data_IF_312709034589
#
_entry.id   IF_312709034589
#
_cell.length_a   1.000
_cell.length_b   1.000
_cell.length_c   1.000
_cell.angle_alpha   90.00
_cell.angle_beta   90.00
_cell.angle_gamma   90.00
#
_symmetry.space_group_name_H-M   'P 1'
#
loop_
_entity.id
_entity.type
_entity.pdbx_description
1 polymer ?
#
# COMPACT_ATOMS: atom_id res chain seq x y z
N UNK A 1 -19.99 -26.32 -13.43
CA UNK A 1 -19.74 -25.03 -13.12
C UNK A 1 -18.66 -24.68 -12.46
N UNK A 2 -17.66 -24.22 -12.38
CA UNK A 2 -16.73 -24.56 -11.55
C UNK A 2 -16.78 -22.61 -10.81
N UNK A 3 -16.88 -22.35 -9.55
CA UNK A 3 -17.28 -20.97 -8.71
C UNK A 3 -15.78 -20.42 -9.26
N UNK A 4 -16.24 -18.96 -9.29
CA UNK A 4 -14.82 -17.84 -9.63
C UNK A 4 -14.08 -17.77 -8.44
N UNK A 5 -12.69 -17.98 -8.97
CA UNK A 5 -11.57 -17.76 -7.76
C UNK A 5 -12.13 -16.34 -7.18
N UNK A 6 -11.36 -16.51 -5.86
CA UNK A 6 -11.63 -15.83 -4.72
C UNK A 6 -10.94 -14.42 -4.69
N UNK A 7 -10.74 -13.33 -5.76
CA UNK A 7 -9.99 -12.23 -6.37
C UNK A 7 -10.69 -11.14 -5.72
N UNK A 8 -12.45 -11.27 -6.13
CA UNK A 8 -13.42 -10.20 -5.08
C UNK A 8 -13.20 -9.45 -4.34
N UNK A 9 -12.81 -10.30 -3.31
CA UNK A 9 -12.99 -9.97 -2.19
C UNK A 9 -11.59 -9.39 -1.47
N UNK A 10 -10.28 -9.56 -1.88
CA UNK A 10 -8.91 -8.93 -1.54
C UNK A 10 -8.89 -7.77 -2.52
N UNK A 11 -9.86 -7.73 -3.53
CA UNK A 11 -9.58 -6.65 -4.61
C UNK A 11 -10.37 -5.25 -3.37
N UNK A 12 -11.55 -5.63 -3.42
CA UNK A 12 -12.25 -4.97 -2.62
C UNK A 12 -11.68 -4.33 -1.33
N UNK A 13 -10.98 -5.18 -0.20
CA UNK A 13 -10.28 -4.76 0.82
C UNK A 13 -9.07 -3.73 0.33
N UNK A 14 -8.58 -4.21 -0.90
CA UNK A 14 -6.98 -3.05 -0.90
C UNK A 14 -8.20 -1.54 -1.16
N UNK A 15 -9.12 -1.46 -2.05
CA UNK A 15 -9.84 -0.28 -2.70
C UNK A 15 -10.14 0.10 -1.37
N UNK A 16 -10.63 -0.58 -0.54
CA UNK A 16 -11.09 0.48 0.68
C UNK A 16 -9.79 0.58 1.37
N UNK A 17 -8.83 0.24 1.92
CA UNK A 17 -7.95 0.73 2.38
C UNK A 17 -7.09 1.69 1.69
N UNK A 18 -7.06 1.82 0.63
CA UNK A 18 -5.91 2.22 -0.13
C UNK A 18 -6.74 3.57 -0.96
N UNK A 19 -7.52 3.23 -1.64
CA UNK A 19 -8.22 4.50 -2.76
C UNK A 19 -8.84 5.19 -1.71
N UNK A 20 -10.07 4.81 -0.98
CA UNK A 20 -10.82 6.06 -0.56
C UNK A 20 -10.46 6.77 0.61
N UNK A 21 -9.26 5.93 1.30
CA UNK A 21 -8.27 6.97 2.58
C UNK A 21 -7.75 7.80 1.56
N UNK A 22 -6.81 7.40 0.85
CA UNK A 22 -5.88 8.68 0.10
C UNK A 22 -7.25 9.33 -1.21
N UNK A 23 -8.31 9.26 -2.02
CA UNK A 23 -9.24 9.70 -2.42
C UNK A 23 -9.72 11.27 -1.00
N UNK A 24 -9.65 10.60 0.36
CA UNK A 24 -10.34 11.55 1.47
C UNK A 24 -9.36 12.88 1.99
N UNK A 25 -7.22 12.09 1.91
CA UNK A 25 -7.05 13.32 1.79
C UNK A 25 -6.95 14.06 0.59
N UNK A 26 -7.14 13.84 -0.47
CA UNK A 26 -6.31 14.14 -1.39
C UNK A 26 -7.92 15.14 -1.86
N UNK A 27 -9.26 15.06 -1.52
CA UNK A 27 -10.12 15.82 -1.66
C UNK A 27 -10.16 16.83 -0.40
N UNK A 28 -9.38 16.58 0.84
CA UNK A 28 -8.90 17.68 1.87
C UNK A 28 -8.13 18.70 1.73
N UNK A 29 -6.98 18.33 0.80
CA UNK A 29 -6.10 19.37 0.41
C UNK A 29 -6.41 20.11 -0.71
N UNK A 30 -7.25 19.62 -1.56
CA UNK A 30 -7.70 20.08 -2.57
C UNK A 30 -8.58 21.28 -1.93
N UNK A 31 -9.72 20.95 -1.76
CA UNK A 31 -10.65 21.96 -0.84
C UNK A 31 -10.23 23.08 -0.01
N UNK A 32 -9.23 22.63 0.84
CA UNK A 32 -8.35 23.79 1.53
C UNK A 32 -7.81 25.07 0.75
N UNK A 33 -6.93 24.13 -0.57
CA UNK A 33 -6.75 24.75 -1.46
C UNK A 33 -7.14 25.76 -2.48
N UNK A 34 -8.56 25.14 -2.93
CA UNK A 34 -9.88 25.85 -3.48
C UNK A 34 -10.14 26.70 -2.67
N UNK A 35 -10.77 26.97 -1.64
CA UNK A 35 -10.69 27.93 -0.53
C UNK A 35 -10.12 28.84 -0.53
N UNK A 36 -9.21 28.34 -0.01
CA UNK A 36 -7.64 29.61 -0.16
C UNK A 36 -7.56 30.97 -0.87
N UNK A 37 -7.39 30.55 -2.43
CA UNK A 37 -7.39 30.77 -3.33
C UNK A 37 -9.07 32.16 -3.92
N UNK A 38 -10.15 31.88 -3.41
CA UNK A 38 -11.43 32.42 -3.42
C UNK A 38 -11.19 33.93 -3.24
N UNK A 39 -11.66 34.61 -4.36
CA UNK A 39 -12.43 34.56 -5.19
C UNK A 39 -11.86 34.56 -6.91
N UNK A 40 -10.61 34.37 -6.97
CA UNK A 40 -9.64 33.66 -7.84
C UNK A 40 -9.53 35.53 -9.09
N UNK A 41 -9.82 36.74 -8.76
CA UNK A 41 -9.93 37.72 -9.45
C UNK A 41 -8.52 38.65 -9.64
N UNK A 42 -7.35 37.54 -8.83
CA UNK A 42 -6.25 38.12 -8.06
C UNK A 42 -6.01 40.14 -8.01
N UNK A 43 -6.83 40.38 -7.38
CA UNK A 43 -7.48 41.55 -6.66
C UNK A 43 -7.16 41.68 -5.26
N UNK A 44 -6.38 42.56 -4.67
CA UNK A 44 -6.69 43.26 -3.26
C UNK A 44 -6.83 44.32 -3.33
N UNK A 45 -7.91 44.77 -2.32
CA UNK A 45 -8.01 45.85 -1.79
C UNK A 45 -6.63 46.73 -1.42
N UNK A 46 -6.45 48.09 -1.64
CA UNK A 46 -5.31 48.99 -1.20
C UNK A 46 -5.71 49.46 0.26
N UNK A 47 -4.90 49.51 1.00
CA UNK A 47 -5.51 50.74 1.91
C UNK A 47 -5.64 51.98 1.99
N UNK A 48 -5.82 52.65 0.44
CA UNK A 48 -5.51 53.91 0.33
C UNK A 48 -6.84 53.81 -0.92
N UNK A 49 -7.55 55.19 -0.48
CA UNK A 49 -8.84 55.96 -1.35
C UNK A 49 -7.83 55.98 -3.18
N UNK A 50 -8.87 55.75 -3.91
CA UNK A 50 -8.67 56.14 -5.62
C UNK A 50 -7.77 57.48 -5.53
N UNK A 51 -6.55 57.63 -6.31
CA UNK A 51 -5.88 58.91 -6.55
C UNK A 51 -7.02 60.08 -7.18
N UNK A 52 -6.79 61.39 -7.04
CA UNK A 52 -7.47 62.13 -7.12
C UNK A 52 -7.62 62.76 -8.94
N UNK A 53 -6.40 61.66 -9.53
CA UNK A 53 -5.78 62.03 -10.71
C UNK A 53 -6.79 61.15 -12.19
N UNK A 54 -7.62 60.10 -11.22
CA UNK A 54 -8.63 59.50 -11.09
C UNK A 54 -9.96 58.93 -11.08
N UNK A 55 -9.96 60.43 -10.69
CA UNK A 55 -11.79 60.70 -10.27
C UNK A 55 -12.59 61.62 -11.49
N UNK A 56 -13.71 60.84 -12.10
CA UNK A 56 -14.18 61.41 -12.86
C UNK A 56 -14.74 60.33 -13.95
N UNK A 57 -15.87 60.87 -14.88
CA UNK A 57 -16.55 59.72 -15.31
C UNK A 57 -16.10 59.54 -16.83
N UNK A 58 -15.44 57.98 -17.00
CA UNK A 58 -14.73 57.24 -18.32
C UNK A 58 -16.21 56.69 -19.12
N UNK A 59 -15.67 56.76 -20.12
CA UNK A 59 -16.59 55.93 -21.41
C UNK A 59 -15.19 54.59 -21.42
N UNK A 60 -15.82 53.28 -21.14
CA UNK A 60 -14.61 51.99 -21.34
C UNK A 60 -15.18 51.27 -22.43
N UNK A 61 -14.63 51.28 -23.28
CA UNK A 61 -15.25 50.52 -24.78
C UNK A 61 -14.42 48.95 -24.54
N UNK A 62 -15.96 48.15 -24.50
CA UNK A 62 -15.36 46.31 -24.44
C UNK A 62 -15.10 46.04 -25.81
N UNK A 63 -14.30 44.72 -25.47
CA UNK A 63 -13.65 44.35 -26.42
C UNK A 63 -15.10 43.79 -27.62
N UNK A 64 -15.85 43.61 -27.18
CA UNK A 64 -17.14 43.56 -28.08
C UNK A 64 -17.70 44.60 -28.92
N UNK A 65 -17.36 45.63 -28.79
CA UNK A 65 -17.53 47.31 -29.02
C UNK A 65 -19.05 47.50 -28.34
N UNK A 66 -19.31 47.15 -27.06
CA UNK A 66 -20.35 47.83 -26.04
C UNK A 66 -19.39 48.96 -25.33
N UNK A 67 -20.13 50.33 -25.03
CA UNK A 67 -19.39 51.52 -23.90
C UNK A 67 -20.04 51.35 -22.81
N UNK A 68 -19.09 50.83 -21.85
CA UNK A 68 -20.06 51.45 -20.28
C UNK A 68 -19.66 52.84 -19.98
N UNK A 69 -20.50 53.52 -19.58
CA UNK A 69 -19.78 54.73 -18.59
C UNK A 69 -19.30 53.91 -17.31
N UNK A 70 -18.67 54.67 -16.64
CA UNK A 70 -17.95 53.85 -15.15
C UNK A 70 -17.53 55.32 -14.61
N UNK A 71 -18.10 56.09 -13.61
CA UNK A 71 -18.06 57.15 -12.68
C UNK A 71 -17.02 56.87 -11.30
N UNK A 72 -15.80 57.48 -11.30
CA UNK A 72 -15.03 57.25 -10.12
C UNK A 72 -15.21 58.16 -9.66
N UNK A 73 -15.34 57.98 -7.81
CA UNK A 73 -15.56 58.89 -6.69
C UNK A 73 -14.68 59.24 -5.93
N UNK A 74 -14.13 59.91 -5.11
CA UNK A 74 -13.00 60.48 -4.53
C UNK A 74 -12.69 59.44 -3.59
N UNK A 75 -13.89 58.99 -2.99
CA UNK A 75 -13.91 57.76 -1.72
C UNK A 75 -13.99 56.38 -2.19
N UNK A 76 -14.03 55.89 -3.59
CA UNK A 76 -13.46 54.70 -4.23
C UNK A 76 -12.58 54.50 -3.38
N UNK A 77 -12.57 52.42 -3.45
CA UNK A 77 -11.73 52.06 -3.19
C UNK A 77 -10.40 51.23 -4.30
N UNK A 78 -9.29 51.72 -3.60
CA UNK A 78 -8.28 50.79 -4.71
C UNK A 78 -8.17 49.92 -5.12
N UNK A 79 -7.81 49.03 -5.97
CA UNK A 79 -7.81 47.68 -6.04
C UNK A 79 -6.00 47.65 -6.74
N UNK A 80 -5.03 46.67 -6.30
CA UNK A 80 -3.94 46.26 -6.87
C UNK A 80 -4.19 44.81 -7.29
N UNK A 81 -3.35 44.68 -7.86
CA UNK A 81 -3.12 43.19 -8.64
C UNK A 81 -2.28 42.34 -7.46
N UNK A 82 -2.65 41.43 -7.13
CA UNK A 82 -2.18 40.45 -6.05
C UNK A 82 -2.16 38.89 -6.92
N UNK A 83 -1.17 38.09 -6.24
CA UNK A 83 -0.95 36.86 -6.43
C UNK A 83 -1.71 35.77 -5.28
N UNK A 84 -2.95 35.70 -5.67
CA UNK A 84 -4.16 34.75 -4.84
C UNK A 84 -4.26 32.99 -5.24
N UNK A 85 -2.47 32.69 -6.09
CA UNK A 85 -2.08 31.34 -6.18
C UNK A 85 -1.19 31.13 -5.18
N UNK A 86 -1.72 30.11 -4.20
CA UNK A 86 -1.20 29.48 -3.28
C UNK A 86 -0.18 28.14 -3.03
N UNK A 87 -0.34 27.84 -4.35
CA UNK A 87 -0.14 26.23 -5.46
C UNK A 87 1.77 26.59 -5.78
N UNK A 88 1.79 28.02 -6.44
CA UNK A 88 2.57 28.30 -7.43
C UNK A 88 4.00 28.90 -6.81
N UNK A 89 3.86 29.32 -5.63
CA UNK A 89 4.21 30.65 -5.15
C UNK A 89 5.73 29.93 -4.44
N UNK A 90 5.49 28.40 -3.87
CA UNK A 90 6.94 27.72 -3.46
C UNK A 90 7.43 26.73 -4.65
N UNK A 91 9.02 27.34 -4.70
CA UNK A 91 9.60 26.29 -5.13
C UNK A 91 9.17 24.02 -4.08
N UNK A 92 9.85 23.34 -5.03
CA UNK A 92 9.22 22.10 -4.40
C UNK A 92 9.77 21.99 -3.01
N UNK A 93 10.97 22.74 -2.06
CA UNK A 93 10.75 22.75 -0.45
C UNK A 93 9.81 23.35 0.22
N UNK A 94 8.85 23.97 -0.43
CA UNK A 94 7.85 24.79 0.56
C UNK A 94 6.49 25.13 -0.13
N UNK A 95 5.96 23.89 -0.66
CA UNK A 95 4.60 24.03 -0.89
C UNK A 95 3.75 24.72 0.25
N UNK A 96 3.28 25.49 0.51
CA UNK A 96 2.57 26.56 0.85
C UNK A 96 1.11 25.51 1.57
N UNK A 97 1.25 24.85 2.13
CA UNK A 97 0.61 23.69 2.80
C UNK A 97 1.30 23.75 4.65
N UNK A 98 0.57 23.42 5.61
CA UNK A 98 -1.15 23.94 5.21
C UNK A 98 -1.34 24.82 4.79
N UNK A 99 -2.69 25.33 4.02
CA UNK A 99 -3.23 26.57 3.68
C UNK A 99 -3.74 27.66 4.93
N UNK A 100 -2.54 28.74 4.95
CA UNK A 100 -2.66 29.25 6.18
C UNK A 100 -2.97 30.78 5.79
N UNK A 101 -3.57 31.86 6.60
CA UNK A 101 -3.45 33.19 6.41
C UNK A 101 -2.55 33.67 6.80
N UNK A 102 -1.44 33.39 7.76
CA UNK A 102 -0.05 33.71 7.92
C UNK A 102 0.82 33.29 6.05
N UNK A 103 0.58 32.21 5.39
CA UNK A 103 1.31 32.32 4.10
C UNK A 103 0.92 33.28 3.04
N UNK A 104 0.40 33.82 3.32
CA UNK A 104 -0.51 35.18 2.18
C UNK A 104 0.67 36.27 1.99
N UNK A 105 1.73 36.27 2.44
CA UNK A 105 2.97 37.25 2.69
C UNK A 105 2.45 38.96 2.77
N UNK A 106 2.92 39.50 2.20
CA UNK A 106 2.89 40.81 2.24
C UNK A 106 0.93 41.53 1.37
N UNK A 107 0.90 40.48 0.54
CA UNK A 107 -0.55 40.97 0.04
C UNK A 107 -1.51 40.06 0.79
N UNK A 108 -2.53 40.68 1.73
CA UNK A 108 -3.65 40.20 2.08
C UNK A 108 -5.18 40.66 1.31
N UNK A 109 -5.20 39.31 0.62
CA UNK A 109 -6.31 39.24 0.19
C UNK A 109 -7.52 38.89 0.77
N UNK A 110 -7.13 37.93 1.41
CA UNK A 110 -8.20 37.29 2.24
C UNK A 110 -9.25 38.27 2.93
N UNK A 111 -10.70 38.01 3.19
CA UNK A 111 -11.52 38.79 4.12
C UNK A 111 -11.35 37.95 5.38
N UNK A 112 -11.21 38.88 6.38
CA UNK A 112 -11.13 38.17 8.17
C UNK A 112 -11.91 37.29 8.32
N UNK A 113 -12.92 37.24 7.62
CA UNK A 113 -13.55 35.76 7.73
C UNK A 113 -13.21 34.60 6.92
N UNK A 114 -12.97 35.06 6.24
CA UNK A 114 -12.16 33.81 5.00
C UNK A 114 -10.59 33.50 5.33
N UNK A 115 -9.75 34.13 6.03
CA UNK A 115 -8.50 33.99 7.23
C UNK A 115 -9.23 33.12 7.88
N UNK A 116 -10.28 33.27 9.13
CA UNK A 116 -10.58 32.60 10.06
C UNK A 116 -11.40 31.26 9.78
N UNK A 117 -12.07 30.88 8.09
CA UNK A 117 -12.29 29.40 7.94
C UNK A 117 -11.15 28.86 7.32
N UNK A 118 -10.26 29.36 6.70
CA UNK A 118 -8.98 29.19 6.15
C UNK A 118 -8.28 28.67 6.87
N UNK A 119 -7.80 29.15 8.26
CA UNK A 119 -7.08 28.96 9.04
C UNK A 119 -7.80 27.18 9.66
N UNK A 120 -9.02 27.25 10.06
CA UNK A 120 -9.65 26.34 10.59
C UNK A 120 -9.45 24.75 9.31
N UNK A 121 -9.68 25.30 7.94
CA UNK A 121 -9.33 24.20 7.23
C UNK A 121 -8.60 23.21 6.88
N UNK A 122 -6.99 24.50 7.18
CA UNK A 122 -5.61 24.37 6.99
C UNK A 122 -5.31 23.28 7.83
N UNK A 123 -5.50 23.95 9.19
CA UNK A 123 -5.56 22.58 10.35
C UNK A 123 -6.52 21.39 10.28
N UNK A 124 -7.61 21.43 9.97
CA UNK A 124 -8.11 20.05 9.81
C UNK A 124 -7.77 19.14 8.80
N UNK A 125 -7.30 19.49 7.45
CA UNK A 125 -6.50 18.94 6.42
C UNK A 125 -5.67 18.20 7.08
N UNK A 126 -4.75 18.99 7.95
CA UNK A 126 -3.61 18.56 8.50
C UNK A 126 -3.89 17.22 8.83
N UNK A 127 -4.61 17.42 10.84
CA UNK A 127 -5.15 16.25 11.48
C UNK A 127 -5.24 14.91 9.85
N UNK A 128 -6.47 15.31 9.33
CA UNK A 128 -6.65 14.28 8.51
C UNK A 128 -6.01 13.59 8.13
N UNK A 129 -4.88 14.44 7.05
CA UNK A 129 -3.50 13.68 6.51
C UNK A 129 -3.12 12.84 7.30
N UNK A 130 -2.70 13.01 8.81
CA UNK A 130 -2.28 13.02 10.10
C UNK A 130 -2.93 11.67 10.13
N UNK A 131 -3.57 11.43 10.47
CA UNK A 131 -4.50 9.93 11.09
C UNK A 131 -4.41 9.33 9.96
N UNK A 132 -4.81 9.72 8.66
CA UNK A 132 -4.57 9.11 7.37
C UNK A 132 -2.96 8.28 7.96
N UNK A 133 -2.25 9.29 7.32
CA UNK A 133 -1.03 8.77 7.59
C UNK A 133 -0.54 7.41 8.78
N UNK A 134 -1.19 8.03 10.00
CA UNK A 134 -0.69 6.77 10.83
C UNK A 134 -1.45 5.92 10.77
N UNK A 135 -2.49 5.51 10.18
CA UNK A 135 -3.11 3.86 9.94
C UNK A 135 -2.43 3.55 8.88
N UNK A 136 -2.22 3.84 8.14
CA UNK A 136 -1.05 3.55 6.73
C UNK A 136 0.51 2.94 7.35
N UNK A 137 0.87 4.03 8.45
CA UNK A 137 2.33 3.54 9.03
C UNK A 137 2.28 2.61 9.73
N UNK A 138 0.71 2.01 10.94
CA UNK A 138 0.41 1.17 11.70
C UNK A 138 0.39 -0.31 11.20
N UNK A 139 -0.10 -0.09 9.56
CA UNK A 139 -0.02 -1.38 8.85
C UNK A 139 1.13 -1.25 8.17
N UNK A 140 2.06 -0.53 7.98
CA UNK A 140 3.38 -1.08 6.93
C UNK A 140 4.19 -1.72 8.36
N UNK A 141 4.13 -1.03 9.91
CA UNK A 141 4.90 -1.51 10.68
C UNK A 141 4.87 -2.56 11.06
N UNK A 142 3.36 -3.16 10.97
CA UNK A 142 2.79 -4.99 10.93
C UNK A 142 3.30 -5.62 10.22
N UNK A 143 3.41 -5.31 9.06
CA UNK A 143 3.87 -5.84 7.98
C UNK A 143 5.46 -6.42 7.62
N UNK A 144 6.03 -5.37 8.36
CA UNK A 144 7.52 -5.14 8.64
C UNK A 144 7.82 -6.00 9.50
N UNK A 145 6.99 -6.27 10.72
CA UNK A 145 7.56 -7.05 12.02
C UNK A 145 7.07 -8.65 11.57
N UNK A 146 6.32 -8.71 10.59
CA UNK A 146 5.95 -9.86 9.96
C UNK A 146 6.78 -10.68 9.01
N UNK A 147 7.85 -9.92 8.74
CA UNK A 147 8.74 -10.13 8.13
C UNK A 147 10.35 -10.62 9.22
N UNK A 148 9.63 -10.48 10.32
CA UNK A 148 11.03 -10.58 11.21
C UNK A 148 10.30 -11.59 12.21
N UNK A 149 9.26 -11.60 12.81
CA UNK A 149 8.72 -12.70 13.06
C UNK A 149 8.70 -14.24 12.51
N UNK A 150 9.65 -15.08 12.72
CA UNK A 150 9.11 -16.51 11.95
C UNK A 150 8.02 -16.83 12.30
N UNK A 151 7.35 -17.51 11.11
CA UNK A 151 5.77 -18.32 10.85
C UNK A 151 6.19 -19.61 11.76
N UNK A 152 7.29 -19.60 11.90
CA UNK A 152 7.58 -21.51 12.92
C UNK A 152 6.98 -21.07 14.15
N UNK A 153 5.75 -21.07 14.24
CA UNK A 153 5.30 -21.60 15.76
C UNK A 153 4.83 -23.19 15.84
N UNK A 154 5.74 -23.61 16.61
CA UNK A 154 5.84 -25.26 17.24
C UNK A 154 4.59 -25.71 17.47
N UNK A 155 3.81 -26.50 16.88
CA UNK A 155 3.07 -27.36 17.31
C UNK A 155 3.56 -28.76 17.78
N UNK A 156 2.99 -29.05 19.38
CA UNK A 156 3.71 -29.27 20.46
C UNK A 156 4.77 -29.43 21.10
N UNK A 157 4.44 -30.31 21.92
CA UNK A 157 6.08 -30.37 22.85
C UNK A 157 7.01 -31.38 22.42
N UNK A 158 8.41 -31.29 22.87
CA UNK A 158 9.51 -32.10 22.56
C UNK A 158 9.30 -33.36 22.98
N UNK A 159 8.78 -34.32 22.31
CA UNK A 159 8.39 -35.59 22.80
C UNK A 159 9.73 -36.52 23.24
N UNK A 160 11.27 -36.06 23.26
CA UNK A 160 12.23 -36.53 23.28
C UNK A 160 12.93 -37.68 22.73
N UNK A 161 11.79 -38.08 21.77
CA UNK A 161 12.25 -39.21 20.61
C UNK A 161 13.29 -38.95 19.27
N UNK A 162 14.38 -39.18 18.84
CA UNK A 162 15.15 -39.05 17.90
C UNK A 162 13.37 -39.44 16.55
N UNK A 163 13.87 -38.35 15.56
CA UNK A 163 12.79 -38.56 14.99
C UNK A 163 12.89 -40.18 14.18
N UNK A 164 14.53 -40.69 13.93
CA UNK A 164 14.29 -41.93 13.07
C UNK A 164 13.69 -43.30 14.43
N UNK A 165 13.42 -42.90 15.32
CA UNK A 165 12.75 -43.60 16.06
C UNK A 165 11.04 -43.83 16.39
N UNK A 166 10.58 -42.96 15.53
CA UNK A 166 8.96 -42.91 15.86
C UNK A 166 8.34 -44.02 15.18
N UNK A 167 8.04 -45.06 15.76
CA UNK A 167 7.31 -46.59 14.80
C UNK A 167 6.36 -46.17 13.12
N UNK A 168 5.74 -45.28 14.22
CA UNK A 168 4.73 -44.52 12.58
C UNK A 168 5.15 -44.02 12.05
N UNK A 169 5.62 -43.47 11.59
CA UNK A 169 6.13 -42.18 10.84
C UNK A 169 5.29 -41.80 9.46
N UNK A 170 4.38 -41.45 9.85
CA UNK A 170 3.52 -40.57 8.73
C UNK A 170 4.06 -39.76 7.75
N UNK A 171 4.71 -39.78 7.05
CA UNK A 171 5.71 -39.06 5.85
C UNK A 171 5.06 -38.07 5.91
N UNK A 172 5.75 -36.48 6.17
CA UNK A 172 5.07 -35.68 5.86
C UNK A 172 5.16 -35.45 4.51
N UNK A 173 3.97 -35.39 3.71
CA UNK A 173 4.00 -35.12 2.36
C UNK A 173 3.70 -33.55 2.06
N UNK A 174 5.30 -33.06 1.14
CA UNK A 174 5.65 -31.91 1.03
C UNK A 174 4.31 -30.97 -0.16
N UNK A 175 3.76 -30.61 0.60
CA UNK A 175 2.60 -29.21 0.49
C UNK A 175 2.74 -28.38 -0.27
N UNK A 176 2.43 -27.49 -1.47
CA UNK A 176 2.32 -26.28 -1.48
C UNK A 176 1.06 -25.67 -1.66
N UNK A 177 0.78 -24.93 -1.17
CA UNK A 177 -0.70 -24.33 -1.45
C UNK A 177 -0.65 -22.87 -2.30
N UNK A 178 -1.68 -23.06 -3.62
CA UNK A 178 -1.50 -21.86 -4.43
C UNK A 178 -3.01 -21.35 -4.65
N UNK A 179 -2.82 -19.81 -4.73
CA UNK A 179 -4.26 -19.37 -4.80
C UNK A 179 -4.51 -19.78 -5.58
N UNK A 180 -3.92 -20.30 -7.07
CA UNK A 180 -4.94 -20.47 -8.29
C UNK A 180 -5.24 -21.60 -8.23
N UNK A 181 -5.00 -22.49 -7.47
CA UNK A 181 -5.86 -24.37 -7.62
C UNK A 181 -6.46 -24.22 -6.02
N UNK A 182 -7.82 -25.13 -6.28
CA UNK A 182 -8.60 -25.23 -5.23
C UNK A 182 -8.34 -26.35 -3.98
N UNK A 183 -7.19 -26.93 -4.52
CA UNK A 183 -6.43 -28.44 -4.12
C UNK A 183 -5.02 -27.76 -4.01
N UNK A 184 -4.18 -28.77 -2.82
CA UNK A 184 -2.50 -28.11 -2.72
C UNK A 184 -2.01 -28.93 -3.99
N UNK A 185 -0.78 -28.75 -3.69
CA UNK A 185 0.42 -29.29 -5.50
C UNK A 185 1.73 -29.70 -4.39
N UNK A 186 1.40 -31.49 -4.81
CA UNK A 186 2.67 -32.13 -4.24
C UNK A 186 3.78 -31.79 -5.04
N UNK A 187 5.14 -31.84 -4.04
CA UNK A 187 6.03 -31.84 -4.38
C UNK A 187 7.17 -32.81 -4.05
N UNK A 188 6.20 -34.33 -4.67
CA UNK A 188 7.06 -35.38 -4.09
C UNK A 188 6.13 -36.21 -5.14
N UNK A 189 6.56 -37.26 -5.39
CA UNK A 189 5.94 -38.28 -6.02
C UNK A 189 4.89 -39.48 -5.66
N UNK A 190 3.73 -38.76 -6.27
CA UNK A 190 2.51 -39.20 -5.97
C UNK A 190 2.60 -40.80 -6.21
N UNK A 191 3.01 -41.40 -6.98
CA UNK A 191 2.76 -42.98 -7.29
C UNK A 191 3.43 -44.12 -6.41
N UNK A 192 3.84 -43.70 -5.17
CA UNK A 192 4.66 -44.60 -4.44
C UNK A 192 4.10 -43.76 -3.31
N UNK A 193 3.06 -42.99 -2.76
CA UNK A 193 2.09 -42.67 -1.74
C UNK A 193 0.79 -43.02 -1.71
N UNK A 194 0.12 -44.21 -0.68
CA UNK A 194 -0.51 -44.41 -0.19
C UNK A 194 -2.01 -43.10 0.11
N UNK A 195 -2.92 -43.41 -0.84
CA UNK A 195 -3.98 -42.30 -1.32
C UNK A 195 -4.38 -42.33 0.08
N UNK A 196 -4.49 -43.07 1.12
CA UNK A 196 -5.42 -42.62 2.46
C UNK A 196 -4.07 -41.90 3.39
N UNK A 197 -3.26 -41.37 3.38
CA UNK A 197 -2.32 -40.12 3.74
C UNK A 197 -2.75 -38.82 3.19
N UNK A 198 -3.34 -38.60 2.41
CA UNK A 198 -4.00 -37.21 1.90
C UNK A 198 -5.24 -36.83 3.01
N UNK A 199 -5.34 -35.97 3.71
CA UNK A 199 -6.41 -35.50 4.03
C UNK A 199 -7.31 -34.60 3.25
N UNK A 200 -6.98 -34.97 2.20
CA UNK A 200 -7.92 -34.15 0.72
C UNK A 200 -8.20 -35.26 -0.07
N UNK A 201 -9.52 -35.00 -0.72
CA UNK A 201 -9.73 -35.48 -1.89
C UNK A 201 -10.58 -35.25 -3.10
N UNK A 202 -10.10 -35.25 -4.44
CA UNK A 202 -10.67 -33.83 -5.27
C UNK A 202 -11.60 -35.42 -6.17
N UNK A 203 -12.83 -35.27 -6.29
CA UNK A 203 -13.42 -36.19 -6.92
C UNK A 203 -13.47 -36.48 -8.39
N UNK A 204 -12.87 -35.28 -9.07
CA UNK A 204 -12.78 -35.16 -10.55
C UNK A 204 -11.42 -35.63 -10.87
N UNK A 205 -10.42 -35.50 -10.55
CA UNK A 205 -8.94 -35.89 -10.34
C UNK A 205 -7.78 -36.76 -9.47
N UNK A 206 -7.07 -37.29 -10.18
CA UNK A 206 -6.13 -38.02 -9.37
C UNK A 206 -5.40 -37.37 -8.33
N UNK A 207 -4.81 -37.75 -7.58
CA UNK A 207 -3.56 -36.78 -6.79
C UNK A 207 -2.08 -36.52 -8.39
N UNK A 208 -1.92 -37.37 -8.76
CA UNK A 208 -1.12 -37.29 -10.03
C UNK A 208 -1.27 -35.64 -10.45
N UNK A 209 -2.22 -35.93 -10.56
CA UNK A 209 -2.86 -34.48 -11.49
C UNK A 209 -2.04 -33.29 -10.87
N UNK A 210 -1.89 -33.26 -9.33
CA UNK A 210 -1.39 -32.46 -8.21
C UNK A 210 0.25 -32.30 -8.35
N UNK A 211 0.82 -33.43 -8.61
CA UNK A 211 2.72 -34.04 -8.93
C UNK A 211 3.20 -32.76 -9.42
N UNK A 212 4.12 -32.08 -8.80
CA UNK A 212 5.05 -31.04 -9.64
C UNK A 212 5.85 -32.07 -10.23
N UNK A 213 6.62 -33.08 -9.60
CA UNK A 213 7.40 -33.73 -10.06
C UNK A 213 7.21 -34.35 -11.57
N UNK A 214 6.05 -34.66 -11.62
CA UNK A 214 5.41 -35.26 -13.25
C UNK A 214 5.80 -33.89 -13.97
N UNK A 215 5.09 -32.41 -13.44
CA UNK A 215 5.08 -31.12 -14.84
C UNK A 215 6.65 -30.78 -14.69
N UNK A 216 7.16 -31.12 -13.67
CA UNK A 216 8.92 -31.02 -13.88
C UNK A 216 9.83 -31.75 -14.66
N UNK A 217 9.36 -33.06 -14.87
CA UNK A 217 9.97 -34.28 -15.19
C UNK A 217 9.90 -33.42 -16.81
N UNK A 218 8.75 -33.02 -17.40
CA UNK A 218 8.28 -32.73 -18.75
C UNK A 218 8.89 -31.51 -19.59
N UNK A 219 8.90 -30.07 -18.51
CA UNK A 219 9.53 -29.19 -18.46
C UNK A 219 10.78 -29.11 -18.73
N UNK A 220 11.49 -30.06 -17.86
CA UNK A 220 12.98 -30.62 -18.14
C UNK A 220 13.19 -31.39 -19.08
N UNK A 221 12.26 -32.28 -19.65
CA UNK A 221 12.66 -32.75 -20.89
C UNK A 221 12.66 -32.32 -22.21
N UNK A 222 11.59 -31.05 -21.94
CA UNK A 222 11.94 -30.22 -23.29
C UNK A 222 12.69 -28.84 -23.01
N UNK A 223 13.38 -28.50 -22.38
CA UNK A 223 13.91 -27.49 -22.19
C UNK A 223 16.01 -27.98 -21.44
N UNK A 224 16.39 -27.96 -23.01
CA UNK A 224 18.16 -28.17 -22.84
C UNK A 224 18.44 -27.37 -22.08
N UNK A 225 18.30 -27.52 -20.53
CA UNK A 225 18.72 -27.18 -19.58
C UNK A 225 20.04 -27.24 -19.17
N UNK A 226 21.67 -27.48 -19.61
CA UNK A 226 22.76 -26.93 -18.87
C UNK A 226 22.57 -25.65 -18.08
N UNK A 227 21.71 -26.24 -16.59
CA UNK A 227 21.93 -24.98 -15.42
C UNK A 227 22.01 -26.24 -14.18
N UNK A 228 22.75 -25.91 -13.35
CA UNK A 228 23.02 -26.66 -12.24
C UNK A 228 21.21 -25.83 -11.46
N UNK A 229 21.54 -27.67 -10.68
CA UNK A 229 20.42 -27.82 -9.82
C UNK A 229 20.43 -27.41 -8.88
N UNK A 230 19.74 -26.33 -8.61
CA UNK A 230 19.01 -25.67 -7.16
C UNK A 230 18.58 -26.07 -5.89
N UNK A 231 18.22 -27.86 -6.18
CA UNK A 231 17.75 -28.59 -5.30
C UNK A 231 18.09 -29.41 -4.40
N UNK A 232 19.47 -29.89 -4.98
CA UNK A 232 20.77 -30.28 -4.31
C UNK A 232 21.09 -30.50 -2.60
N UNK A 233 20.48 -29.78 -1.85
CA UNK A 233 21.00 -29.71 -0.88
C UNK A 233 20.01 -29.73 0.46
N UNK A 234 19.60 -31.79 0.54
CA UNK A 234 19.47 -32.03 1.49
C UNK A 234 20.08 -32.75 1.77
N UNK A 235 21.09 -31.64 3.45
CA UNK A 235 22.53 -32.33 3.95
C UNK A 235 22.00 -33.67 5.03
N UNK A 236 21.93 -35.09 4.11
CA UNK A 236 22.25 -36.31 5.11
C UNK A 236 22.59 -36.05 6.12
N UNK A 237 22.43 -36.38 7.27
CA UNK A 237 23.10 -36.30 8.46
C UNK A 237 23.33 -38.35 8.98
N UNK A 238 24.68 -38.53 8.38
CA UNK A 238 24.89 -39.33 8.99
C UNK A 238 24.87 -39.64 10.39
N UNK A 239 23.97 -40.55 11.50
CA UNK A 239 23.89 -40.62 12.48
C UNK A 239 25.66 -41.39 12.79
N UNK A 240 25.93 -40.50 14.08
CA UNK A 240 26.90 -41.12 14.45
C UNK A 240 26.58 -42.09 15.15
N UNK A 241 27.57 -43.61 14.72
CA UNK A 241 27.25 -45.19 14.77
C UNK A 241 27.38 -45.22 16.24
N UNK A 242 26.48 -45.76 17.22
CA UNK A 242 26.29 -46.12 18.77
C UNK A 242 28.04 -47.17 18.76
N UNK A 243 28.86 -46.08 19.55
CA UNK A 243 29.51 -47.37 20.45
C UNK A 243 28.95 -48.58 21.29
N UNK A 244 28.67 -49.00 21.00
CA UNK A 244 27.92 -50.26 22.15
C UNK A 244 28.07 -51.58 21.38
N UNK A 245 28.99 -52.45 21.06
CA UNK A 245 28.80 -53.97 21.45
C UNK A 245 30.68 -54.42 20.88
N UNK A 246 31.16 -54.75 22.00
CA UNK A 246 32.26 -55.65 22.51
C UNK A 246 32.42 -55.84 24.03
N UNK A 247 32.55 -57.10 24.75
CA UNK A 247 32.24 -58.09 24.62
C UNK A 247 31.53 -58.67 25.42
N UNK A 248 30.15 -59.69 25.11
CA UNK A 248 29.93 -60.98 25.99
C UNK A 248 30.23 -62.50 25.78
N UNK A 249 30.40 -63.46 26.23
CA UNK A 249 30.46 -65.01 25.99
C UNK A 249 31.94 -65.59 25.25
N UNK A 250 32.72 -65.91 26.05
CA UNK A 250 32.42 -67.85 25.97
C UNK A 250 33.03 -67.90 27.33
N UNK A 251 32.43 -69.53 27.80
CA UNK A 251 32.29 -70.05 28.41
C UNK A 251 33.30 -71.14 28.81
N UNK A 252 33.46 -72.12 29.50
CA UNK A 252 34.07 -73.22 29.76
C UNK A 252 35.62 -73.70 30.64
N UNK A 253 36.03 -73.54 31.95
CA UNK A 253 36.19 -74.69 32.53
C UNK A 253 35.85 -74.69 33.96
#
# INVERSE_FOLDING_TARGET
>A
GTPPPHLGTDVSKFSRRYFFSLACVAMAVLSSYYWSGFPYDNLCQNDTVVSSSYVGDYTITAKNGDTHQVSIVADDTDYRYCRQNLIGSGTLASPGFPFIPSKQGEDRWMTEEQETITFIYGWSTVAVSGVVAFVFFLGWLKGWLSLFRSSYKSVGDDMGIPFSQVPSINAYIPQVESAMFSYPLLAADSDVIDEELYDWNDPERPFSYYDLTKDADELLHHLDMSSKVGFSIVKHWLGVPDESDSDDESLDD
#
